data_IF_504833442019
#
_entry.id   IF_504833442019
#
_cell.length_a   1.000
_cell.length_b   1.000
_cell.length_c   1.000
_cell.angle_alpha   90.00
_cell.angle_beta   90.00
_cell.angle_gamma   90.00
#
_symmetry.space_group_name_H-M   'P 1'
#
loop_
_entity.id
_entity.type
_entity.pdbx_description
1 polymer ?
#
# COMPACT_ATOMS: atom_id res chain seq x y z
N UNK A 1 -35.76 20.26 -8.09
CA UNK A 1 -35.75 18.78 -7.59
C UNK A 1 -34.57 18.31 -8.85
N UNK A 2 -34.64 18.45 -10.26
CA UNK A 2 -33.62 17.48 -10.57
C UNK A 2 -32.08 18.06 -10.68
N UNK A 3 -31.92 19.43 -9.94
CA UNK A 3 -30.41 19.56 -9.17
C UNK A 3 -30.16 18.85 -8.14
N UNK A 4 -30.74 18.77 -7.40
CA UNK A 4 -30.84 17.88 -6.19
C UNK A 4 -30.56 16.33 -6.32
N UNK A 5 -30.70 15.64 -7.48
CA UNK A 5 -30.96 14.40 -7.43
C UNK A 5 -29.90 13.78 -8.26
N UNK A 6 -29.51 15.26 -9.26
CA UNK A 6 -28.06 15.26 -10.20
C UNK A 6 -26.86 15.04 -8.72
N UNK A 7 -26.73 16.24 -7.77
CA UNK A 7 -25.74 15.99 -6.84
C UNK A 7 -26.06 14.70 -6.02
N UNK A 8 -27.31 14.27 -6.03
CA UNK A 8 -26.79 13.34 -5.00
C UNK A 8 -26.49 12.09 -5.45
N UNK A 9 -26.49 11.81 -6.88
CA UNK A 9 -26.11 10.89 -7.89
C UNK A 9 -24.50 11.05 -7.80
N UNK A 10 -23.71 12.17 -7.99
CA UNK A 10 -22.48 12.37 -8.35
C UNK A 10 -21.82 12.58 -6.68
N UNK A 11 -22.70 12.98 -6.04
CA UNK A 11 -21.75 12.11 -4.36
C UNK A 11 -22.01 10.99 -4.16
N UNK A 12 -22.89 9.14 -4.39
CA UNK A 12 -22.54 8.25 -4.57
C UNK A 12 -21.49 8.10 -5.34
N UNK A 13 -21.47 8.63 -6.53
CA UNK A 13 -20.63 8.60 -7.72
C UNK A 13 -19.34 8.07 -7.52
N UNK A 14 -18.90 9.54 -6.62
CA UNK A 14 -17.67 10.05 -5.78
C UNK A 14 -17.02 9.10 -4.77
N UNK A 15 -17.98 8.94 -4.15
CA UNK A 15 -17.93 7.55 -3.11
C UNK A 15 -17.53 6.39 -3.62
N UNK A 16 -18.50 5.92 -4.78
CA UNK A 16 -18.22 4.54 -5.20
C UNK A 16 -16.89 4.46 -5.99
N UNK A 17 -16.19 5.26 -6.72
CA UNK A 17 -15.27 5.71 -7.16
C UNK A 17 -13.86 5.82 -6.04
N UNK A 18 -14.35 6.22 -5.23
CA UNK A 18 -13.17 6.70 -4.16
C UNK A 18 -12.87 4.93 -3.38
N UNK A 19 -14.02 4.29 -3.46
CA UNK A 19 -14.00 2.60 -2.61
C UNK A 19 -13.12 1.74 -3.84
N UNK A 20 -13.37 2.07 -4.78
CA UNK A 20 -12.48 1.35 -5.96
C UNK A 20 -10.90 1.96 -6.07
N UNK A 21 -11.12 3.11 -5.82
CA UNK A 21 -9.91 3.69 -5.90
C UNK A 21 -8.68 3.09 -4.53
N UNK A 22 -9.39 3.03 -3.69
CA UNK A 22 -8.53 2.83 -2.05
C UNK A 22 -8.32 1.43 -2.34
N UNK A 23 -9.79 0.48 -2.69
CA UNK A 23 -8.88 -0.93 -3.12
C UNK A 23 -8.19 -1.02 -3.54
N UNK A 24 -8.31 -0.22 -4.87
CA UNK A 24 -6.80 -0.56 -6.09
C UNK A 24 -5.43 -0.28 -5.77
N UNK A 25 -5.63 0.95 -4.71
CA UNK A 25 -4.28 1.06 -4.71
C UNK A 25 -3.71 0.25 -2.63
N UNK A 26 -5.17 -0.08 -2.34
CA UNK A 26 -4.25 -1.39 -0.94
C UNK A 26 -4.14 -2.98 -1.54
N UNK A 27 -4.75 -3.33 -2.90
CA UNK A 27 -4.28 -4.28 -4.10
C UNK A 27 -2.71 -4.58 -4.09
N UNK A 28 -2.52 -3.76 -4.69
CA UNK A 28 -1.24 -3.39 -5.16
C UNK A 28 0.24 -3.15 -3.86
N UNK A 29 -0.90 -2.51 -3.06
CA UNK A 29 0.40 -2.26 -1.62
C UNK A 29 0.34 -3.20 -1.01
N UNK A 30 -0.69 -4.32 -1.02
CA UNK A 30 -0.38 -5.33 0.28
C UNK A 30 -0.12 -6.59 -0.50
N UNK A 31 1.04 -6.94 0.39
CA UNK A 31 1.72 -8.54 0.33
C UNK A 31 1.11 -9.67 1.53
N UNK A 32 0.19 -9.25 2.07
CA UNK A 32 -0.84 -9.99 2.93
C UNK A 32 -1.68 -10.55 1.94
N UNK A 33 -1.68 -11.64 1.59
CA UNK A 33 -3.16 -12.40 1.17
C UNK A 33 -4.73 -12.34 1.50
N UNK A 34 -4.49 -11.93 2.32
CA UNK A 34 -6.08 -11.88 3.27
C UNK A 34 -6.52 -10.64 2.98
N UNK A 35 -5.43 -9.68 3.30
CA UNK A 35 -5.45 -7.73 2.93
C UNK A 35 -5.78 -8.00 1.76
N UNK A 36 -5.09 -8.22 0.54
CA UNK A 36 -5.43 -8.02 -1.08
C UNK A 36 -7.01 -8.43 -1.17
N UNK A 37 -7.67 -9.79 -1.01
CA UNK A 37 -8.75 -10.25 -0.76
C UNK A 37 -9.77 -9.49 -0.70
N UNK A 38 -9.43 -8.48 0.60
CA UNK A 38 -10.23 -7.71 1.42
C UNK A 38 -10.25 -6.30 0.40
N UNK A 39 -9.29 -5.80 -0.28
CA UNK A 39 -8.92 -4.78 -1.02
C UNK A 39 -10.19 -4.93 -2.23
N UNK A 40 -10.14 -6.00 -2.72
CA UNK A 40 -10.55 -6.95 -4.16
C UNK A 40 -12.57 -6.87 -3.67
N UNK A 41 -12.99 -6.91 -2.81
CA UNK A 41 -14.04 -6.74 -1.93
C UNK A 41 -14.36 -5.37 -2.02
N UNK A 42 -13.38 -4.54 -1.47
CA UNK A 42 -14.14 -3.50 -0.94
C UNK A 42 -14.24 -2.35 -2.49
N UNK A 43 -13.31 -3.02 -3.36
CA UNK A 43 -13.51 -2.52 -5.10
C UNK A 43 -14.97 -2.83 -5.69
N UNK A 44 -15.35 -4.48 -5.53
CA UNK A 44 -16.60 -4.84 -6.30
C UNK A 44 -17.52 -4.03 -5.17
N UNK A 45 -17.68 -3.26 -4.24
CA UNK A 45 -18.60 -3.11 -3.11
C UNK A 45 -18.57 -1.61 -3.43
N UNK A 46 -17.40 -0.90 -4.22
CA UNK A 46 -17.71 0.66 -4.84
C UNK A 46 -18.67 0.26 -6.13
N UNK A 47 -18.55 -0.66 -6.98
CA UNK A 47 -19.20 -0.85 -8.35
C UNK A 47 -19.95 -1.15 -7.66
N UNK A 48 -20.62 -2.02 -6.84
CA UNK A 48 -22.05 -2.12 -6.57
C UNK A 48 -22.64 -0.32 -6.21
N UNK A 49 -22.43 -0.12 -5.34
CA UNK A 49 -22.68 1.22 -5.09
C UNK A 49 -23.04 2.22 -5.88
N UNK A 50 -22.15 2.32 -7.19
CA UNK A 50 -22.46 2.69 -8.35
C UNK A 50 -23.49 2.84 -9.12
N UNK A 51 -23.80 1.01 -9.06
CA UNK A 51 -24.94 0.68 -10.49
C UNK A 51 -26.07 1.04 -8.98
N UNK A 52 -26.08 0.76 -7.57
CA UNK A 52 -27.62 1.60 -6.81
C UNK A 52 -27.91 2.83 -7.19
N UNK A 53 -26.84 3.79 -7.37
CA UNK A 53 -26.99 4.94 -7.18
C UNK A 53 -27.39 5.41 -8.80
N UNK A 54 -27.25 4.69 -9.75
CA UNK A 54 -27.65 4.80 -11.51
C UNK A 54 -28.97 4.26 -11.13
N UNK A 55 -29.21 2.71 -10.73
CA UNK A 55 -30.89 2.52 -10.26
C UNK A 55 -31.83 3.42 -10.23
N UNK A 56 -31.47 4.25 -8.87
CA UNK A 56 -32.23 5.32 -8.15
C UNK A 56 -32.16 5.99 -9.59
N UNK A 57 -31.17 6.90 -9.71
CA UNK A 57 -31.17 8.12 -10.43
C UNK A 57 -32.48 7.51 -12.16
N UNK A 58 -32.60 6.67 -12.77
CA UNK A 58 -32.98 6.63 -13.64
C UNK A 58 -34.53 5.48 -13.57
N UNK A 59 -34.48 5.40 -11.85
CA UNK A 59 -35.82 4.74 -11.62
C UNK A 59 -36.48 3.63 -11.70
N UNK A 60 -35.06 2.54 -11.98
CA UNK A 60 -35.07 1.65 -12.41
C UNK A 60 -35.02 0.47 -11.44
N UNK A 61 -35.32 -1.06 -11.24
CA UNK A 61 -34.73 -1.95 -9.94
C UNK A 61 -33.73 -2.34 -11.06
N UNK A 62 -33.46 -2.15 -12.30
CA UNK A 62 -32.07 -3.61 -12.36
C UNK A 62 -30.88 -3.71 -12.16
N UNK A 63 -30.40 -1.88 -11.57
CA UNK A 63 -29.19 -1.66 -10.81
C UNK A 63 -28.89 -2.39 -9.45
N UNK A 64 -30.50 -2.42 -8.73
CA UNK A 64 -30.45 -3.31 -7.18
C UNK A 64 -30.33 -4.74 -7.40
N UNK A 65 -30.91 -4.79 -8.49
CA UNK A 65 -31.16 -6.28 -8.94
C UNK A 65 -29.39 -7.16 -9.18
N UNK A 66 -28.48 -6.12 -10.13
CA UNK A 66 -27.30 -6.31 -10.19
C UNK A 66 -26.32 -6.19 -8.97
N UNK A 67 -26.88 -5.26 -7.79
CA UNK A 67 -26.13 -5.34 -6.93
C UNK A 67 -26.05 -6.99 -5.90
N UNK A 68 -27.66 -7.25 -5.96
CA UNK A 68 -28.02 -8.76 -5.33
C UNK A 68 -27.10 -9.71 -5.69
N UNK A 69 -27.06 -9.56 -7.26
CA UNK A 69 -26.05 -10.89 -7.86
C UNK A 69 -24.70 -10.37 -7.50
N UNK A 70 -23.93 -9.48 -7.02
CA UNK A 70 -22.32 -9.05 -7.34
C UNK A 70 -22.51 -9.75 -5.71
N UNK A 71 -23.23 -9.34 -4.87
CA UNK A 71 -23.07 -9.90 -3.47
C UNK A 71 -23.21 -11.24 -3.02
N UNK A 72 -24.47 -11.87 -4.23
CA UNK A 72 -24.30 -13.21 -4.41
C UNK A 72 -22.65 -13.72 -4.60
N UNK A 73 -22.16 -13.61 -5.44
CA UNK A 73 -20.78 -14.07 -6.33
C UNK A 73 -19.98 -13.63 -5.68
N UNK A 74 -19.69 -12.76 -4.87
CA UNK A 74 -18.82 -11.98 -4.01
C UNK A 74 -18.28 -12.66 -2.44
N UNK A 75 -19.76 -13.47 -2.24
CA UNK A 75 -19.81 -14.31 -0.86
C UNK A 75 -19.24 -15.91 -1.57
N UNK A 76 -19.43 -15.87 -2.82
CA UNK A 76 -19.26 -17.15 -3.00
C UNK A 76 -17.69 -17.34 -3.25
N UNK A 77 -17.12 -16.23 -3.98
CA UNK A 77 -15.86 -15.70 -3.97
C UNK A 77 -15.30 -15.83 -2.69
N UNK A 78 -15.50 -15.10 -2.00
CA UNK A 78 -14.98 -14.94 -0.37
C UNK A 78 -14.67 -16.18 0.44
N UNK A 79 -15.88 -17.28 -0.14
CA UNK A 79 -15.91 -18.54 0.20
C UNK A 79 -14.54 -19.59 -0.33
N UNK A 80 -14.60 -19.08 -1.65
CA UNK A 80 -13.31 -20.07 -2.17
C UNK A 80 -11.58 -19.39 -1.72
N UNK A 81 -11.73 -18.35 -1.80
CA UNK A 81 -10.43 -17.42 -1.21
C UNK A 81 -10.13 -17.49 -0.05
N UNK A 82 -10.75 -18.08 0.85
CA UNK A 82 -10.68 -18.05 2.29
C UNK A 82 -10.08 -19.61 2.05
N UNK A 83 -10.61 -20.84 1.69
CA UNK A 83 -10.14 -22.12 1.50
C UNK A 83 -8.84 -22.23 1.43
N UNK A 84 -8.43 -21.50 0.02
CA UNK A 84 -7.24 -21.16 -0.68
C UNK A 84 -6.21 -21.16 0.16
N UNK A 85 -6.57 -19.38 0.94
CA UNK A 85 -5.65 -19.15 1.67
C UNK A 85 -5.57 -19.96 2.80
N UNK A 86 -6.54 -20.83 3.67
CA UNK A 86 -6.21 -21.79 4.49
C UNK A 86 -5.06 -22.72 3.93
N UNK A 87 -5.21 -23.37 2.69
CA UNK A 87 -4.60 -24.74 1.93
C UNK A 87 -3.41 -23.46 1.80
N UNK A 88 -3.22 -22.47 1.64
CA UNK A 88 -1.77 -22.14 1.08
C UNK A 88 -1.05 -21.83 2.38
N UNK A 89 -1.66 -21.33 3.54
CA UNK A 89 -1.11 -21.00 4.93
C UNK A 89 -0.58 -22.32 5.57
N UNK A 90 -1.44 -23.58 5.29
CA UNK A 90 -1.03 -24.90 5.70
C UNK A 90 0.35 -25.43 5.15
N UNK A 91 0.55 -25.34 3.93
CA UNK A 91 1.87 -25.29 3.23
C UNK A 91 2.70 -24.96 3.19
N UNK A 92 2.88 -23.38 3.70
CA UNK A 92 4.00 -22.33 3.73
C UNK A 92 4.23 -21.78 4.83
N UNK A 93 3.28 -21.96 6.15
CA UNK A 93 3.33 -20.91 7.48
C UNK A 93 2.66 -19.59 7.04
N UNK A 94 2.93 -19.26 5.49
CA UNK A 94 3.05 -17.69 5.66
C UNK A 94 1.89 -17.07 4.87
N UNK A 95 1.43 -16.01 5.00
CA UNK A 95 0.36 -15.38 3.93
C UNK A 95 0.77 -14.43 3.28
N UNK A 96 2.22 -14.04 2.93
CA UNK A 96 3.25 -13.22 2.01
C UNK A 96 2.86 -14.08 0.80
N UNK A 97 2.70 -12.99 -0.11
CA UNK A 97 2.25 -13.89 -1.66
C UNK A 97 3.84 -13.57 -2.04
N UNK A 98 4.72 -13.38 -1.50
CA UNK A 98 6.10 -12.83 -2.37
C UNK A 98 6.91 -14.57 -1.93
N UNK A 99 6.02 -15.20 -0.83
CA UNK A 99 6.87 -16.20 -0.44
C UNK A 99 6.72 -17.64 -1.88
N UNK A 100 5.84 -17.32 -2.59
CA UNK A 100 5.02 -17.99 -4.16
C UNK A 100 5.77 -17.78 -4.99
N UNK A 101 6.85 -17.89 -4.78
CA UNK A 101 8.12 -17.58 -6.29
C UNK A 101 8.32 -18.92 -6.99
N UNK A 102 7.76 -20.28 -6.85
CA UNK A 102 8.51 -21.48 -7.75
C UNK A 102 8.04 -20.84 -8.98
N UNK A 103 6.75 -20.24 -9.39
CA UNK A 103 6.50 -20.39 -10.48
C UNK A 103 6.99 -19.50 -11.82
N UNK A 104 8.33 -18.81 -10.88
CA UNK A 104 8.98 -17.44 -11.62
C UNK A 104 10.12 -18.15 -12.76
N UNK A 105 10.00 -17.25 -13.66
CA UNK A 105 11.12 -17.53 -15.22
C UNK A 105 12.49 -17.95 -14.06
N UNK A 106 12.68 -19.29 -14.69
CA UNK A 106 13.93 -20.14 -13.95
C UNK A 106 15.48 -19.19 -14.17
N UNK A 107 15.66 -18.44 -15.11
CA UNK A 107 16.89 -17.15 -14.67
C UNK A 107 16.77 -16.27 -14.21
N UNK A 108 15.60 -16.05 -13.35
CA UNK A 108 15.79 -14.90 -12.46
C UNK A 108 15.81 -15.18 -11.15
N UNK A 109 16.76 -14.38 -10.60
CA UNK A 109 16.46 -15.05 -9.37
C UNK A 109 15.28 -14.65 -8.44
N UNK A 110 15.16 -15.08 -6.88
CA UNK A 110 14.12 -15.15 -6.18
C UNK A 110 13.96 -13.38 -5.68
N UNK A 111 12.78 -12.62 -5.70
CA UNK A 111 12.73 -11.70 -4.53
C UNK A 111 12.52 -11.97 -3.24
N UNK A 112 13.86 -11.26 -3.23
CA UNK A 112 14.20 -11.66 -1.70
C UNK A 112 14.10 -10.32 -0.58
N UNK A 113 13.41 -10.13 0.53
CA UNK A 113 13.68 -8.53 1.09
C UNK A 113 15.01 -9.00 1.95
N UNK A 114 15.95 -7.73 1.44
CA UNK A 114 17.04 -8.03 2.22
C UNK A 114 17.09 -6.78 3.20
N UNK A 115 16.83 -7.36 4.83
CA UNK A 115 17.52 -5.70 5.72
C UNK A 115 18.60 -5.47 5.12
N UNK A 116 18.01 -4.12 5.16
CA UNK A 116 19.35 -3.29 4.92
C UNK A 116 20.40 -3.72 6.07
N UNK A 117 21.71 -3.40 5.61
CA UNK A 117 22.85 -4.06 6.20
C UNK A 117 23.02 -2.90 7.21
N UNK A 118 22.94 -3.16 8.40
CA UNK A 118 23.96 -2.16 9.59
C UNK A 118 25.10 -1.71 8.70
N UNK A 119 24.68 0.07 8.61
CA UNK A 119 26.36 0.42 8.58
C UNK A 119 27.14 0.12 9.75
N UNK A 120 28.27 -0.09 9.48
CA UNK A 120 29.35 -0.18 10.67
C UNK A 120 29.14 0.69 11.11
N UNK A 121 29.00 0.92 12.70
CA UNK A 121 29.03 1.76 13.41
C UNK A 121 30.03 2.82 13.26
N UNK A 122 29.79 4.08 12.43
CA UNK A 122 30.84 5.09 12.30
C UNK A 122 31.71 4.81 13.29
N UNK A 123 32.90 5.19 13.86
CA UNK A 123 33.73 5.28 14.61
C UNK A 123 33.69 6.58 15.70
N UNK A 124 32.98 6.99 16.37
CA UNK A 124 32.59 8.26 17.10
C UNK A 124 34.12 9.36 16.66
N UNK A 125 32.95 10.54 15.92
CA UNK A 125 34.15 11.28 15.68
C UNK A 125 35.34 11.82 16.58
N UNK A 126 36.68 11.69 16.33
CA UNK A 126 37.56 12.09 17.46
C UNK A 126 37.25 13.82 17.13
N UNK A 127 36.43 14.21 18.01
CA UNK A 127 36.07 15.78 18.80
C UNK A 127 37.57 16.31 19.17
N UNK A 128 38.37 17.51 19.29
CA UNK A 128 38.96 18.39 19.77
C UNK A 128 38.43 18.48 21.19
N UNK A 129 39.40 17.97 21.97
CA UNK A 129 39.07 18.62 23.24
C UNK A 129 39.09 20.24 23.22
N UNK A 130 37.91 20.61 24.15
CA UNK A 130 37.68 21.85 24.72
C UNK A 130 39.71 22.18 25.28
N UNK A 131 39.89 23.23 25.40
CA UNK A 131 40.94 23.81 26.34
C UNK A 131 40.62 24.45 27.43
N UNK A 132 40.84 24.37 28.43
CA UNK A 132 40.16 24.75 29.84
C UNK A 132 40.05 26.00 30.42
N UNK A 133 38.72 26.50 29.98
CA UNK A 133 39.06 28.03 29.81
C UNK A 133 39.45 29.01 30.28
N UNK A 134 39.46 29.92 29.75
CA UNK A 134 40.68 30.93 29.90
C UNK A 134 42.14 30.99 28.85
N UNK A 135 42.32 29.35 27.93
CA UNK A 135 43.30 29.28 26.84
C UNK A 135 43.07 29.41 25.85
N UNK A 136 43.58 30.18 25.12
CA UNK A 136 42.59 30.37 23.30
C UNK A 136 43.54 28.64 22.92
N UNK A 137 42.54 28.25 22.31
CA UNK A 137 43.80 26.86 21.23
C UNK A 137 44.53 27.32 20.40
N UNK A 138 45.81 26.01 20.27
CA UNK A 138 46.55 26.59 19.26
C UNK A 138 46.48 25.80 17.84
N UNK A 139 46.03 27.17 17.33
CA UNK A 139 45.19 26.64 15.87
C UNK A 139 46.60 26.51 14.97
N UNK A 140 46.81 25.34 14.38
CA UNK A 140 47.98 24.62 13.50
C UNK A 140 48.41 26.01 12.45
N UNK A 141 49.26 26.44 12.26
CA UNK A 141 49.78 27.10 11.12
C UNK A 141 48.97 27.17 9.92
N UNK A 142 49.21 25.88 9.41
CA UNK A 142 48.49 25.21 7.90
C UNK A 142 47.29 25.41 7.85
N UNK A 143 46.41 25.55 8.76
CA UNK A 143 44.76 25.78 8.84
C UNK A 143 44.86 27.43 8.46
N UNK A 144 45.94 28.69 9.47
CA UNK A 144 45.47 29.90 9.10
C UNK A 144 46.46 30.28 8.10
N UNK A 145 47.32 29.19 7.08
CA UNK A 145 48.20 29.98 6.33
C UNK A 145 47.56 29.40 4.72
N UNK A 146 45.93 28.71 4.91
CA UNK A 146 45.78 28.29 3.88
C UNK A 146 44.78 29.51 3.49
N UNK A 147 45.42 30.18 2.42
CA UNK A 147 44.93 31.21 1.63
C UNK A 147 44.15 30.35 0.70
N UNK A 148 42.80 30.09 0.46
CA UNK A 148 42.16 29.33 -1.00
C UNK A 148 42.21 30.28 -2.17
N UNK A 149 42.86 31.47 -1.99
CA UNK A 149 43.04 32.34 -3.15
C UNK A 149 44.43 32.76 -3.77
N UNK A 150 45.57 32.34 -3.90
CA UNK A 150 47.01 33.19 -4.61
C UNK A 150 47.65 31.72 -4.86
#
# INVERSE_FOLDING_TARGET
MADAEVALLVNYLVVGAALVALGAVGFVIRRNLILMFLCAEMMLQGVSLSLAAWGRYYNDFGGQILVLFIIAVAACEAAIALALVLVLFRRRGSLDVMAWQELREAELPPVVDREIPEMPAEPPPAWPSLPPAGRTPCVPREETEFRPHV
#
